data_IF_986033081924
#
_entry.id   IF_986033081924
#
_cell.length_a   1.000
_cell.length_b   1.000
_cell.length_c   1.000
_cell.angle_alpha   90.00
_cell.angle_beta   90.00
_cell.angle_gamma   90.00
#
_symmetry.space_group_name_H-M   'P 1'
#
loop_
_entity.id
_entity.type
_entity.pdbx_description
1 polymer ?
#
# COMPACT_ATOMS: atom_id res chain seq x y z
N UNK A 1 21.23 18.62 1.74
CA UNK A 1 20.07 18.40 1.43
C UNK A 1 20.63 17.61 0.07
N UNK A 2 20.28 16.61 0.13
CA UNK A 2 21.07 15.74 -1.36
C UNK A 2 19.20 15.54 -1.83
N UNK A 3 19.19 16.27 -3.28
CA UNK A 3 18.13 16.44 -4.08
C UNK A 3 18.66 14.90 -4.95
N UNK A 4 17.51 14.33 -4.98
CA UNK A 4 17.39 13.34 -5.42
C UNK A 4 16.12 13.17 -6.82
N UNK A 5 16.58 12.92 -8.18
CA UNK A 5 16.14 13.73 -9.49
C UNK A 5 14.34 13.03 -9.08
N UNK A 6 14.12 11.97 -8.87
CA UNK A 6 13.11 10.96 -9.52
C UNK A 6 12.26 10.81 -8.28
N UNK A 7 12.68 11.13 -7.03
CA UNK A 7 12.15 10.56 -5.60
C UNK A 7 10.80 11.09 -5.45
N UNK A 8 10.69 12.39 -5.66
CA UNK A 8 9.54 13.34 -5.69
C UNK A 8 8.23 12.82 -7.11
N UNK A 9 8.49 12.62 -8.29
CA UNK A 9 7.77 12.31 -8.96
C UNK A 9 7.60 10.57 -8.38
N UNK A 10 8.15 9.86 -8.26
CA UNK A 10 7.95 9.12 -7.35
C UNK A 10 6.62 8.49 -6.57
N UNK A 11 6.59 9.62 -5.40
CA UNK A 11 6.13 9.54 -4.32
C UNK A 11 5.06 9.96 -5.28
N UNK A 12 4.45 10.72 -5.69
CA UNK A 12 3.49 11.60 -6.48
C UNK A 12 2.64 10.26 -7.34
N UNK A 13 3.61 9.71 -8.10
CA UNK A 13 2.83 8.96 -8.42
C UNK A 13 2.47 7.38 -7.82
N UNK A 14 2.74 7.15 -6.76
CA UNK A 14 2.85 6.37 -5.51
C UNK A 14 1.46 6.72 -5.49
N UNK A 15 1.15 8.20 -4.54
CA UNK A 15 0.06 8.66 -4.11
C UNK A 15 -1.20 8.48 -5.14
N UNK A 16 -0.91 8.70 -6.15
CA UNK A 16 -2.08 8.94 -6.86
C UNK A 16 -2.58 7.68 -7.50
N UNK A 17 -1.72 6.00 -7.42
CA UNK A 17 -2.20 4.62 -7.77
C UNK A 17 -2.61 4.70 -6.25
N UNK A 18 -2.46 5.06 -5.08
CA UNK A 18 -2.82 4.71 -4.25
C UNK A 18 -4.17 5.05 -3.79
N UNK A 19 -4.59 6.47 -3.98
CA UNK A 19 -5.83 6.87 -3.98
C UNK A 19 -7.03 6.56 -5.45
N UNK A 20 -6.44 6.15 -6.45
CA UNK A 20 -7.36 5.56 -7.47
C UNK A 20 -7.79 4.15 -7.46
N UNK A 21 -6.46 3.58 -6.62
CA UNK A 21 -6.98 1.56 -5.98
C UNK A 21 -8.07 1.83 -4.58
N UNK A 22 -8.07 2.97 -3.80
CA UNK A 22 -9.13 3.38 -2.77
C UNK A 22 -10.46 2.95 -3.64
N UNK A 23 -10.27 4.43 -4.78
CA UNK A 23 -11.68 5.03 -5.12
C UNK A 23 -12.27 3.75 -6.27
N UNK A 24 -11.50 2.38 -7.20
CA UNK A 24 -11.69 1.62 -7.61
C UNK A 24 -12.04 0.50 -6.33
N UNK A 25 -11.73 0.28 -5.30
CA UNK A 25 -11.77 -0.46 -4.05
C UNK A 25 -13.21 -1.05 -4.04
N UNK A 26 -13.89 -0.04 -4.58
CA UNK A 26 -15.49 -0.32 -4.18
C UNK A 26 -16.71 -1.57 -5.23
N UNK A 27 -15.60 -1.32 -6.35
CA UNK A 27 -16.26 -2.47 -7.28
C UNK A 27 -15.71 -3.87 -7.25
N UNK A 28 -16.59 -4.78 -6.75
CA UNK A 28 -16.43 -6.51 -6.89
C UNK A 28 -16.48 -6.95 -8.43
N UNK A 29 -15.28 -7.23 -8.55
CA UNK A 29 -14.99 -7.87 -10.23
C UNK A 29 -14.74 -9.44 -9.72
N UNK A 30 -15.44 -9.96 -11.29
CA UNK A 30 -14.77 -11.90 -11.03
C UNK A 30 -14.10 -11.79 -12.10
N UNK A 31 -12.82 -12.19 -11.66
CA UNK A 31 -11.72 -12.92 -12.89
C UNK A 31 -11.77 -14.52 -12.91
N UNK A 32 -12.26 -15.28 -14.03
CA UNK A 32 -12.50 -16.27 -13.90
C UNK A 32 -13.48 -16.88 -12.79
N UNK A 33 -12.86 -18.06 -12.01
CA UNK A 33 -13.12 -18.33 -10.48
C UNK A 33 -12.97 -17.74 -9.25
N UNK A 34 -12.49 -16.28 -9.42
CA UNK A 34 -11.79 -15.40 -8.62
C UNK A 34 -12.48 -14.61 -8.33
N UNK A 35 -13.28 -14.07 -7.14
CA UNK A 35 -14.01 -12.53 -6.95
C UNK A 35 -13.15 -11.88 -6.26
N UNK A 36 -12.65 -10.39 -6.91
CA UNK A 36 -11.50 -9.59 -6.48
C UNK A 36 -12.48 -8.23 -6.38
N UNK A 37 -11.45 -7.87 -5.52
CA UNK A 37 -11.88 -6.15 -5.39
C UNK A 37 -11.27 -5.44 -6.47
N UNK A 38 -11.87 -4.43 -7.44
CA UNK A 38 -11.28 -3.33 -7.72
C UNK A 38 -9.58 -3.33 -7.39
N UNK A 39 -9.78 -2.67 -6.39
CA UNK A 39 -8.42 -2.89 -5.58
C UNK A 39 -7.05 -3.72 -5.69
N UNK A 40 -7.47 -5.03 -6.47
CA UNK A 40 -6.60 -5.87 -6.48
C UNK A 40 -5.89 -5.87 -7.78
N UNK A 41 -6.15 -4.91 -8.41
CA UNK A 41 -5.50 -4.64 -9.76
C UNK A 41 -4.14 -3.55 -9.55
N UNK A 42 -4.60 -2.25 -8.69
CA UNK A 42 -3.58 -1.46 -8.39
C UNK A 42 -2.69 -1.90 -7.43
N UNK A 43 -3.57 -1.76 -5.85
CA UNK A 43 -2.85 -1.71 -5.17
C UNK A 43 -1.45 -2.63 -4.91
N UNK A 44 -1.00 -3.95 -4.99
CA UNK A 44 0.34 -4.40 -4.95
C UNK A 44 1.16 -3.67 -5.53
N UNK A 45 0.69 -2.39 -6.95
CA UNK A 45 1.89 -1.50 -7.22
C UNK A 45 2.17 -1.28 -5.82
N UNK A 46 1.31 -0.50 -5.08
CA UNK A 46 1.82 0.54 -4.38
C UNK A 46 2.70 -0.44 -3.28
N UNK A 47 3.17 -1.46 -3.14
CA UNK A 47 4.26 -2.53 -2.17
C UNK A 47 5.59 -2.47 -3.02
N UNK A 48 5.01 -2.46 -4.46
CA UNK A 48 6.39 -2.33 -5.54
C UNK A 48 6.77 -0.85 -5.13
N UNK A 49 6.36 0.09 -5.24
CA UNK A 49 6.82 1.14 -4.97
C UNK A 49 7.38 1.38 -3.46
N UNK A 50 7.13 1.26 -2.54
CA UNK A 50 7.63 0.78 -1.46
C UNK A 50 8.88 0.47 -1.24
N UNK A 51 9.22 -1.03 -1.84
CA UNK A 51 9.98 -1.83 -2.22
C UNK A 51 11.08 -0.87 -2.97
N UNK A 52 10.62 -0.24 -4.13
CA UNK A 52 12.00 0.84 -4.83
C UNK A 52 12.38 1.89 -4.07
N UNK A 53 11.12 2.58 -2.97
CA UNK A 53 11.46 3.65 -2.29
C UNK A 53 12.99 2.94 -1.06
N UNK A 54 12.36 1.94 -0.53
CA UNK A 54 13.35 1.33 0.65
C UNK A 54 14.95 1.27 0.19
N UNK A 55 14.46 0.48 -1.34
CA UNK A 55 15.78 -0.54 -1.71
C UNK A 55 16.73 0.74 -2.68
N UNK A 56 16.41 1.61 -3.19
CA UNK A 56 17.12 2.67 -3.52
C UNK A 56 17.43 3.81 -2.45
N UNK A 57 16.36 4.49 -2.09
CA UNK A 57 16.42 5.59 -1.44
C UNK A 57 16.82 5.41 0.17
N UNK A 58 16.49 4.26 0.65
CA UNK A 58 16.45 3.84 2.09
C UNK A 58 15.26 3.91 2.36
N UNK A 59 14.98 3.20 3.95
CA UNK A 59 14.15 3.74 4.60
C UNK A 59 13.21 4.94 5.07
N UNK A 60 13.79 5.89 5.29
CA UNK A 60 13.30 7.18 5.61
C UNK A 60 12.71 7.52 4.37
N UNK A 61 13.23 7.73 3.09
CA UNK A 61 12.25 7.76 1.88
C UNK A 61 10.93 7.28 2.18
N UNK A 62 11.02 5.91 2.08
CA UNK A 62 9.97 5.27 2.79
C UNK A 62 8.86 5.35 3.36
N UNK A 63 9.09 5.42 4.54
CA UNK A 63 8.64 5.87 5.46
C UNK A 63 7.65 7.36 5.10
N UNK A 64 8.52 8.49 4.36
CA UNK A 64 8.07 9.83 4.22
C UNK A 64 6.60 9.21 3.26
N UNK A 65 6.87 8.55 2.14
CA UNK A 65 5.41 8.37 1.04
C UNK A 65 4.43 7.74 1.43
N UNK A 66 4.65 6.67 2.54
CA UNK A 66 4.08 6.00 3.53
C UNK A 66 2.66 6.98 4.16
N UNK A 67 3.53 7.99 5.20
CA UNK A 67 2.89 9.03 5.84
C UNK A 67 2.07 10.01 4.62
N UNK A 68 2.90 10.28 3.05
CA UNK A 68 2.17 10.91 2.38
C UNK A 68 0.65 10.35 1.87
N UNK A 69 0.50 9.43 1.72
CA UNK A 69 -0.21 7.95 1.45
C UNK A 69 -1.40 8.00 2.39
N UNK A 70 -0.97 7.98 3.61
CA UNK A 70 -1.48 7.82 4.50
C UNK A 70 -2.51 9.02 4.62
N UNK A 71 -2.01 10.30 4.55
CA UNK A 71 -2.97 11.33 4.96
C UNK A 71 -3.46 12.10 3.62
N UNK A 72 -3.60 11.27 2.23
CA UNK A 72 -3.73 11.45 0.99
C UNK A 72 -4.99 10.91 1.04
N UNK A 73 -5.06 9.27 1.55
CA UNK A 73 -6.08 8.62 1.86
C UNK A 73 -7.25 9.05 2.71
N UNK A 74 -6.50 9.64 3.71
CA UNK A 74 -7.40 10.04 5.06
C UNK A 74 -8.20 10.93 4.32
N UNK A 75 -7.73 11.85 4.11
CA UNK A 75 -8.16 13.46 3.12
C UNK A 75 -9.37 12.96 2.28
N UNK A 76 -8.97 12.23 1.32
CA UNK A 76 -9.99 11.56 0.42
C UNK A 76 -11.34 10.61 1.00
N UNK A 77 -11.50 10.20 2.22
CA UNK A 77 -12.44 9.52 2.62
C UNK A 77 -12.82 10.15 3.61
N UNK A 78 -12.39 11.18 3.96
CA UNK A 78 -12.78 12.59 4.92
C UNK A 78 -14.22 13.29 3.61
N UNK A 79 -13.15 13.73 3.33
CA UNK A 79 -13.62 14.60 2.17
C UNK A 79 -15.20 14.10 1.07
N UNK A 80 -14.69 12.70 0.77
CA UNK A 80 -15.50 12.06 0.45
C UNK A 80 -17.07 11.46 1.16
N UNK A 81 -16.81 11.26 3.03
CA UNK A 81 -17.68 11.27 3.90
C UNK A 81 -18.67 12.64 4.38
N UNK A 82 -17.88 13.77 3.60
CA UNK A 82 -18.53 15.16 4.06
C UNK A 82 -19.31 15.18 2.79
N UNK A 83 -19.03 15.06 1.37
CA UNK A 83 -19.69 15.11 0.42
C UNK A 83 -20.78 14.39 0.28
N UNK A 84 -21.04 13.20 0.85
CA UNK A 84 -21.99 12.42 0.90
C UNK A 84 -23.32 12.53 1.94
N UNK A 85 -22.53 13.47 3.17
CA UNK A 85 -23.36 13.94 4.30
C UNK A 85 -23.86 15.24 3.89
N UNK A 86 -23.45 16.20 2.83
CA UNK A 86 -24.10 17.28 2.50
C UNK A 86 -25.45 17.25 1.44
N UNK A 87 -26.61 17.82 1.93
CA UNK A 87 -27.76 17.45 1.53
C UNK A 87 -28.27 17.63 0.16
N UNK A 88 -28.60 16.89 -0.65
CA UNK A 88 -28.36 16.72 -2.41
C UNK A 88 -29.38 18.06 -2.60
N UNK A 89 -28.83 18.48 -4.09
CA UNK A 89 -30.02 19.82 -4.63
C UNK A 89 -30.92 18.88 -5.24
N UNK A 90 -32.46 19.33 -5.28
CA UNK A 90 -33.47 18.77 -5.74
C UNK A 90 -33.36 18.34 -7.49
N UNK A 91 -32.44 18.65 -7.78
CA UNK A 91 -32.37 18.44 -9.48
C UNK A 91 -31.17 17.20 -9.54
N UNK A 92 -30.45 16.89 -8.11
CA UNK A 92 -29.36 15.74 -8.50
C UNK A 92 -30.10 14.65 -8.17
N UNK A 93 -30.44 13.41 -8.97
CA UNK A 93 -31.01 12.22 -8.74
C UNK A 93 -29.71 10.98 -8.72
N UNK A 94 -28.10 11.67 -8.64
CA UNK A 94 -27.29 10.28 -8.32
C UNK A 94 -26.67 10.32 -7.23
N UNK A 95 -27.23 10.73 -6.27
CA UNK A 95 -26.81 10.41 -4.66
C UNK A 95 -26.40 9.54 -4.15
N UNK A 96 -27.65 8.46 -4.47
CA UNK A 96 -27.02 6.74 -3.97
C UNK A 96 -26.21 6.26 -4.91
N UNK A 97 -25.87 6.47 -6.08
CA UNK A 97 -24.62 6.28 -7.11
C UNK A 97 -23.69 6.73 -6.36
N UNK A 98 -23.53 7.84 -6.31
CA UNK A 98 -22.52 9.02 -5.46
C UNK A 98 -22.03 8.47 -3.70
N UNK A 99 -23.29 7.73 -2.79
CA UNK A 99 -22.74 7.15 -1.96
C UNK A 99 -22.36 6.01 -1.96
N UNK A 100 -22.64 5.55 -3.24
CA UNK A 100 -21.97 3.70 -3.21
C UNK A 100 -20.43 3.77 -3.55
N UNK A 101 -20.17 4.85 -4.26
CA UNK A 101 -18.67 5.12 -4.20
C UNK A 101 -17.77 5.37 -3.52
N UNK A 102 -18.60 6.65 -2.54
CA UNK A 102 -17.81 7.33 -1.41
C UNK A 102 -18.07 7.01 -0.15
N UNK A 103 -19.34 6.60 -0.12
CA UNK A 103 -19.90 6.23 0.99
C UNK A 103 -19.25 5.08 1.94
N UNK A 104 -18.01 5.55 2.29
CA UNK A 104 -17.13 4.37 3.33
C UNK A 104 -17.36 4.14 4.58
N UNK A 105 -18.42 2.86 4.58
CA UNK A 105 -18.37 2.60 5.98
C UNK A 105 -17.61 3.08 6.84
N UNK A 106 -17.44 3.51 7.56
CA UNK A 106 -16.24 4.29 8.63
C UNK A 106 -15.34 2.88 9.22
N UNK A 107 -15.91 1.84 9.47
CA UNK A 107 -15.22 0.46 9.98
C UNK A 107 -14.04 0.20 8.88
N UNK A 108 -15.05 -0.15 7.64
CA UNK A 108 -13.59 -0.37 6.26
C UNK A 108 -12.64 1.33 6.46
N UNK A 109 -13.18 2.47 6.45
CA UNK A 109 -11.93 3.30 5.93
C UNK A 109 -11.01 3.27 7.02
N UNK A 110 -11.35 3.27 8.62
CA UNK A 110 -10.44 2.62 9.62
C UNK A 110 -9.37 1.33 9.86
N UNK A 111 -10.40 0.39 9.18
CA UNK A 111 -9.51 -0.59 8.68
C UNK A 111 -8.23 -1.01 7.41
N UNK A 112 -8.85 -0.35 6.62
CA UNK A 112 -7.82 0.27 5.48
C UNK A 112 -6.72 1.02 5.57
N UNK A 113 -7.03 1.84 6.24
CA UNK A 113 -5.96 3.08 6.76
C UNK A 113 -5.03 2.42 7.83
N UNK A 114 -5.65 1.17 9.01
CA UNK A 114 -4.66 0.82 9.82
C UNK A 114 -3.47 -0.15 9.12
N UNK A 115 -4.59 -1.06 8.20
CA UNK A 115 -3.65 -2.00 7.78
C UNK A 115 -2.69 -1.60 6.78
N UNK A 116 -3.11 -0.59 6.00
CA UNK A 116 -2.27 -0.02 4.51
C UNK A 116 -0.68 0.60 5.92
N UNK A 117 -1.21 1.34 6.80
CA UNK A 117 -0.04 1.70 7.92
C UNK A 117 0.66 0.66 8.10
N UNK A 118 0.45 -0.22 8.80
CA UNK A 118 0.77 -1.58 9.65
C UNK A 118 1.81 -2.42 8.51
N UNK A 119 0.76 -2.84 7.30
CA UNK A 119 1.54 -3.71 6.43
C UNK A 119 2.53 -2.87 5.28
N UNK A 120 2.53 -1.62 4.99
CA UNK A 120 3.61 -0.84 4.04
C UNK A 120 4.46 -0.42 5.05
N UNK A 121 4.75 0.09 6.42
CA UNK A 121 5.95 0.27 7.40
C UNK A 121 6.23 -1.23 7.98
N UNK A 122 5.70 -2.56 7.58
CA UNK A 122 6.05 -3.90 8.52
C UNK A 122 6.96 -4.08 7.17
N UNK A 123 6.31 -4.13 5.51
CA UNK A 123 7.44 -3.84 4.46
C UNK A 123 8.60 -3.46 4.06
N UNK A 124 8.74 -1.80 4.53
CA UNK A 124 9.32 -1.31 4.42
C UNK A 124 10.83 -1.64 5.20
N UNK A 125 10.24 -1.89 6.75
CA UNK A 125 11.32 -2.48 7.76
C UNK A 125 11.86 -3.59 7.03
N UNK A 126 11.13 -4.57 6.78
CA UNK A 126 11.54 -6.39 6.86
C UNK A 126 12.24 -5.58 5.41
N UNK A 127 12.08 -5.13 4.63
CA UNK A 127 13.44 -4.93 3.21
C UNK A 127 14.34 -4.63 3.64
N UNK A 128 14.75 -3.29 4.64
CA UNK A 128 16.01 -2.62 5.11
C UNK A 128 16.73 -3.20 5.86
N UNK A 129 15.90 -4.50 7.19
CA UNK A 129 16.63 -5.22 7.76
C UNK A 129 17.06 -6.11 6.79
N UNK A 130 16.03 -7.01 6.06
CA UNK A 130 17.05 -7.62 5.45
C UNK A 130 18.15 -7.85 4.01
N UNK A 131 18.01 -6.02 3.73
CA UNK A 131 19.06 -5.56 2.77
C UNK A 131 20.56 -5.37 3.41
N UNK A 132 20.70 -5.03 4.96
CA UNK A 132 21.33 -4.79 5.90
C UNK A 132 21.83 -6.47 6.20
N UNK A 133 21.19 -7.38 6.27
CA UNK A 133 21.62 -8.85 6.93
C UNK A 133 22.20 -9.71 5.53
N UNK A 134 21.42 -9.20 4.57
CA UNK A 134 22.00 -9.99 2.79
C UNK A 134 23.75 -8.89 3.06
N UNK A 135 23.83 -7.75 3.18
CA UNK A 135 24.98 -6.90 2.18
C UNK A 135 24.72 -6.42 1.48
N UNK A 136 23.04 -6.22 0.97
CA UNK A 136 22.64 -6.05 -0.66
C UNK A 136 22.78 -6.96 -1.40
N UNK A 137 23.31 -8.53 -1.12
CA UNK A 137 22.58 -9.20 -1.78
C UNK A 137 21.45 -9.49 -2.32
N UNK A 138 21.01 -10.79 -3.30
CA UNK A 138 20.43 -10.98 -3.78
C UNK A 138 18.78 -10.20 -3.42
N UNK A 139 18.29 -8.91 -4.13
CA UNK A 139 17.17 -8.46 -4.32
C UNK A 139 16.26 -9.23 -3.77
N UNK A 140 15.63 -10.11 -4.62
CA UNK A 140 14.69 -10.92 -4.76
C UNK A 140 14.51 -11.80 -3.32
N UNK A 141 15.22 -11.77 -2.44
CA UNK A 141 15.01 -12.70 -1.35
C UNK A 141 14.12 -11.45 -0.20
N UNK A 142 14.88 -10.42 -0.16
CA UNK A 142 14.39 -8.74 0.10
C UNK A 142 12.79 -8.67 -0.22
N UNK A 143 12.54 -8.41 -1.36
CA UNK A 143 11.46 -8.24 -1.97
C UNK A 143 10.21 -8.84 -1.76
N UNK A 144 10.47 -10.43 -2.26
CA UNK A 144 9.65 -11.36 -1.30
C UNK A 144 9.14 -11.57 0.03
N UNK A 145 10.53 -11.71 0.95
CA UNK A 145 10.40 -11.55 1.83
C UNK A 145 9.53 -10.34 2.64
N UNK A 146 10.00 -9.37 2.34
CA UNK A 146 9.17 -7.92 3.12
C UNK A 146 7.24 -7.93 2.35
N UNK A 147 7.54 -8.56 1.42
CA UNK A 147 5.77 -8.79 1.04
C UNK A 147 5.31 -9.61 2.14
N UNK A 148 6.01 -11.00 1.65
CA UNK A 148 5.27 -11.93 2.88
C UNK A 148 4.63 -11.48 3.66
N UNK A 149 5.71 -10.47 5.26
CA UNK A 149 5.74 -10.00 6.18
C UNK A 149 4.13 -8.71 6.29
N UNK A 150 4.50 -7.83 5.14
CA UNK A 150 3.52 -6.67 4.93
C UNK A 150 1.98 -6.91 4.17
N UNK A 151 2.33 -8.00 3.26
CA UNK A 151 0.82 -8.12 3.12
C UNK A 151 -0.01 -9.33 3.86
N UNK A 152 0.87 -10.17 4.83
CA UNK A 152 0.27 -10.93 6.16
C UNK A 152 -0.12 -9.57 7.01
N UNK A 153 0.19 -8.71 7.20
CA UNK A 153 -0.31 -7.79 8.29
C UNK A 153 -1.30 -6.98 7.67
N UNK A 154 -1.15 -6.63 6.86
CA UNK A 154 -2.71 -5.61 5.94
C UNK A 154 -3.52 -6.72 5.26
N UNK A 155 -3.30 -7.69 5.02
CA UNK A 155 -4.14 -8.65 4.59
C UNK A 155 -5.39 -8.86 5.92
N UNK A 156 -4.49 -9.11 6.89
CA UNK A 156 -5.00 -9.66 7.99
C UNK A 156 -6.16 -8.89 8.71
N UNK A 157 -5.31 -7.72 9.12
CA UNK A 157 -6.22 -6.83 9.44
C UNK A 157 -7.12 -5.86 9.07
N UNK A 158 -6.89 -5.66 7.73
CA UNK A 158 -7.82 -5.23 6.35
C UNK A 158 -9.35 -6.37 7.00
N UNK A 159 -9.09 -7.22 6.70
CA UNK A 159 -10.04 -8.34 6.58
C UNK A 159 -11.05 -8.88 7.82
N UNK A 160 -9.97 -8.35 9.06
CA UNK A 160 -10.16 -8.58 10.73
C UNK A 160 -11.24 -7.83 10.99
N UNK A 161 -10.81 -6.37 11.13
CA UNK A 161 -11.35 -4.94 11.28
C UNK A 161 -12.63 -4.68 10.86
N UNK A 162 -12.85 -5.32 8.78
CA UNK A 162 -13.83 -4.89 8.35
C UNK A 162 -14.57 -5.95 8.43
N UNK A 163 -14.60 -7.02 8.83
CA UNK A 163 -15.48 -8.61 8.67
C UNK A 163 -15.65 -9.41 9.93
N UNK A 164 -15.21 -8.76 10.57
CA UNK A 164 -15.31 -9.51 12.59
C UNK A 164 -17.04 -9.27 13.13
N UNK A 165 -17.53 -10.52 13.23
CA UNK A 165 -19.10 -10.59 13.89
C UNK A 165 -19.61 -10.40 12.17
N UNK A 166 -19.30 -10.22 11.13
CA UNK A 166 -20.43 -10.24 9.93
C UNK A 166 -20.19 -11.73 9.09
N UNK A 167 -19.40 -12.00 8.97
CA UNK A 167 -19.19 -13.59 8.18
C UNK A 167 -18.71 -14.68 9.16
N UNK A 168 -19.20 -15.97 8.80
CA UNK A 168 -18.16 -16.81 9.74
C UNK A 168 -16.83 -17.17 9.67
N UNK A 169 -16.51 -17.26 11.06
CA UNK A 169 -14.35 -17.74 10.60
C UNK A 169 -13.89 -18.81 9.64
N UNK A 170 -15.11 -19.72 9.15
CA UNK A 170 -14.46 -20.45 8.08
C UNK A 170 -14.48 -19.69 6.75
N UNK A 171 -15.54 -18.44 6.48
CA UNK A 171 -15.47 -17.48 5.09
C UNK A 171 -14.28 -16.40 5.55
N UNK A 172 -13.81 -16.19 6.62
CA UNK A 172 -12.91 -15.03 7.22
C UNK A 172 -11.75 -15.36 7.27
N UNK A 173 -11.41 -17.21 7.10
CA UNK A 173 -9.91 -18.04 7.08
C UNK A 173 -9.97 -18.01 5.12
N UNK A 174 -10.94 -17.81 4.69
CA UNK A 174 -10.94 -18.43 3.16
C UNK A 174 -10.68 -17.09 2.89
N UNK A 175 -11.26 -15.57 3.21
CA UNK A 175 -11.29 -14.73 2.59
C UNK A 175 -9.65 -13.84 2.90
N UNK A 176 -8.61 -14.27 4.09
CA UNK A 176 -7.51 -13.78 3.78
C UNK A 176 -7.21 -15.02 3.57
N UNK A 177 -6.96 -16.01 3.00
CA UNK A 177 -5.81 -16.89 2.69
C UNK A 177 -5.91 -16.47 1.15
N UNK A 178 -7.45 -16.52 0.86
CA UNK A 178 -7.36 -15.87 -0.96
C UNK A 178 -6.68 -14.65 -1.40
N UNK A 179 -7.12 -13.48 -0.58
CA UNK A 179 -6.70 -12.45 -1.13
C UNK A 179 -5.08 -12.42 -0.65
N UNK A 180 -4.36 -12.91 0.43
CA UNK A 180 -3.21 -13.02 0.43
C UNK A 180 -2.39 -13.34 -0.33
N UNK A 181 -2.81 -14.77 -0.84
CA UNK A 181 -2.21 -15.39 -1.96
C UNK A 181 -2.22 -14.77 -3.31
N UNK A 182 -3.21 -13.67 -3.53
CA UNK A 182 -3.33 -13.60 -4.73
C UNK A 182 -2.46 -11.95 -4.89
N UNK A 183 -1.97 -11.50 -3.59
CA UNK A 183 -1.62 -10.29 -3.48
C UNK A 183 0.30 -10.70 -3.76
N UNK A 184 0.29 -11.79 -2.98
CA UNK A 184 1.81 -11.89 -2.95
C UNK A 184 2.34 -12.67 -4.59
N UNK A 185 1.48 -13.62 -4.53
CA UNK A 185 1.92 -14.29 -6.25
C UNK A 185 2.30 -12.80 -7.24
N UNK A 186 1.29 -11.93 -6.99
CA UNK A 186 1.16 -10.83 -7.94
C UNK A 186 2.68 -9.99 -8.03
N UNK A 187 3.07 -10.10 -6.66
CA UNK A 187 4.44 -9.38 -6.40
C UNK A 187 5.75 -10.08 -6.50
N UNK A 188 5.50 -11.48 -7.00
CA UNK A 188 6.33 -12.15 -6.70
C UNK A 188 6.35 -12.10 -8.53
N UNK A 189 5.28 -12.66 -9.07
CA UNK A 189 5.40 -12.34 -10.51
C UNK A 189 6.04 -11.17 -11.36
N UNK A 190 5.56 -9.60 -10.51
CA UNK A 190 6.46 -8.32 -10.73
C UNK A 190 7.58 -8.39 -10.40
N UNK A 191 8.22 -9.12 -9.71
CA UNK A 191 9.70 -9.02 -9.21
C UNK A 191 11.03 -8.48 -9.92
N UNK A 192 10.88 -9.22 -11.21
CA UNK A 192 11.61 -9.16 -12.03
C UNK A 192 11.44 -7.46 -12.80
N UNK A 193 10.74 -6.90 -12.85
CA UNK A 193 10.37 -5.83 -13.16
C UNK A 193 11.10 -4.43 -12.20
N UNK A 194 10.51 -4.72 -11.34
CA UNK A 194 11.05 -4.18 -9.59
C UNK A 194 12.68 -4.15 -9.89
N UNK A 195 13.49 -5.90 -10.28
CA UNK A 195 14.79 -5.43 -10.83
C UNK A 195 15.13 -4.48 -11.71
N UNK A 196 14.27 -4.56 -12.65
CA UNK A 196 14.62 -3.63 -13.48
C UNK A 196 14.81 -2.00 -13.03
N UNK A 197 13.15 -1.27 -12.75
CA UNK A 197 13.29 -0.74 -12.33
C UNK A 197 14.68 0.07 -11.43
N UNK A 198 15.05 -0.51 -10.41
CA UNK A 198 15.57 -0.31 -9.35
C UNK A 198 17.35 -0.29 -9.39
N UNK A 199 17.30 -1.57 -10.34
CA UNK A 199 18.84 -0.94 -11.38
C UNK A 199 19.01 -0.42 -12.10
N UNK A 200 18.05 0.33 -12.84
CA UNK A 200 17.89 1.99 -13.34
C UNK A 200 18.10 2.98 -12.34
N UNK A 201 17.23 3.02 -11.40
CA UNK A 201 16.88 4.03 -10.55
C UNK A 201 18.61 4.55 -9.60
N UNK A 202 19.20 2.93 -9.44
CA UNK A 202 20.77 3.30 -8.74
C UNK A 202 21.58 4.00 -9.45
N UNK A 203 21.47 3.24 -10.67
CA UNK A 203 22.19 3.61 -11.63
C UNK A 203 22.37 5.47 -12.50
N UNK A 204 21.08 5.98 -12.18
CA UNK A 204 20.78 7.38 -12.67
C UNK A 204 20.92 8.40 -11.34
N UNK A 205 20.58 7.66 -10.55
CA UNK A 205 20.41 8.78 -9.27
C UNK A 205 21.58 8.52 -8.29
N UNK A 206 22.31 7.33 -8.78
CA UNK A 206 23.74 7.34 -8.51
C UNK A 206 24.09 6.45 -6.55
N UNK A 207 22.86 6.38 -6.32
CA UNK A 207 22.69 6.12 -4.86
C UNK A 207 22.36 4.45 -4.86
N UNK A 208 22.56 4.08 -3.40
CA UNK A 208 22.04 2.58 -2.81
C UNK A 208 22.23 3.16 -1.32
N UNK A 209 20.92 3.12 -1.09
CA UNK A 209 21.04 3.62 0.54
C UNK A 209 21.05 1.84 1.18
N UNK A 210 22.11 2.01 2.50
CA UNK A 210 21.92 1.08 3.38
C UNK A 210 22.27 1.80 4.69
N UNK A 211 20.96 1.17 5.55
CA UNK A 211 19.97 1.75 6.20
C UNK A 211 21.09 1.26 7.81
N UNK A 212 22.31 1.18 8.01
CA UNK A 212 22.98 0.85 9.22
C UNK A 212 22.88 1.76 10.16
N UNK A 213 22.40 3.15 9.79
CA UNK A 213 22.14 3.97 11.32
C UNK A 213 21.02 4.93 11.54
N UNK A 214 19.71 4.43 10.78
CA UNK A 214 18.44 4.85 10.39
C UNK A 214 17.58 4.23 12.01
N UNK A 215 17.03 5.40 11.97
CA UNK A 215 15.93 5.32 13.07
C UNK A 215 14.65 4.99 11.78
N UNK A 216 14.57 3.64 12.60
CA UNK A 216 13.42 2.93 12.12
C UNK A 216 11.88 3.01 13.05
N UNK A 217 11.62 3.83 13.93
CA UNK A 217 10.81 4.32 14.66
C UNK A 217 9.88 5.52 13.39
N UNK A 218 8.61 4.54 13.51
CA UNK A 218 7.43 5.05 11.88
C UNK A 218 7.16 6.82 12.62
N UNK A 219 7.37 6.92 13.62
CA UNK A 219 7.21 8.35 14.16
C UNK A 219 7.97 9.23 14.04
N UNK A 220 9.18 8.76 13.92
CA UNK A 220 10.03 9.93 14.50
C UNK A 220 10.01 10.49 12.85
N UNK A 221 10.35 11.94 12.93
CA UNK A 221 10.12 12.15 11.34
C UNK A 221 11.50 12.58 11.20
N UNK A 222 12.31 12.75 11.96
CA UNK A 222 13.78 13.49 11.73
C UNK A 222 14.41 12.43 11.97
N UNK A 223 15.38 11.11 10.83
CA UNK A 223 16.71 10.97 10.94
C UNK A 223 17.60 11.60 11.80
N UNK A 224 17.51 11.76 12.55
CA UNK A 224 19.39 11.71 13.13
C UNK A 224 20.91 10.78 12.56
#
# INVERSE_FOLDING_TARGET
MVRFKHLDTLVLIFVVILLVSNLVAQKVCRLGPLTISGAELLFPITYIFSDIFTEVYGYGASKRAIWIGFFASALLSAAGALAVALPADPGWHNQQAFATVFGFVPRFVAASLIAYWTGQFANSFTLAQLKILTGGRWLWTRTIGSTVVGQALDTFLVMFISFEGLVTRSTMIRLILSSYLIKVTYETLATPLTYAVVGWLKRVEHIDALDTKTNFNPFALHNE
#
